data_IF_781972300218
#
_entry.id   IF_781972300218
#
_cell.length_a   1.000
_cell.length_b   1.000
_cell.length_c   1.000
_cell.angle_alpha   90.00
_cell.angle_beta   90.00
_cell.angle_gamma   90.00
#
_symmetry.space_group_name_H-M   'P 1'
#
loop_
_entity.id
_entity.type
_entity.pdbx_description
1 polymer ?
#
# COMPACT_ATOMS: atom_id res chain seq x y z
N UNK A 1 5.63 9.11 17.84
CA UNK A 1 5.91 10.37 16.94
C UNK A 1 5.01 11.56 16.93
N UNK A 2 3.89 11.47 16.86
CA UNK A 2 3.37 12.76 17.13
C UNK A 2 3.74 13.85 18.14
N UNK A 3 3.94 13.31 19.38
CA UNK A 3 4.42 14.12 20.51
C UNK A 3 5.51 14.56 20.46
N UNK A 4 7.05 13.34 19.33
CA UNK A 4 8.04 14.00 19.52
C UNK A 4 8.46 15.23 18.22
N UNK A 5 7.43 15.25 17.16
CA UNK A 5 7.24 16.27 16.19
C UNK A 5 7.02 17.55 17.21
N UNK A 6 5.57 17.33 17.83
CA UNK A 6 4.97 18.61 17.79
C UNK A 6 5.44 19.55 19.53
N UNK A 7 6.60 18.28 20.45
CA UNK A 7 7.75 18.93 20.95
C UNK A 7 8.30 19.99 20.24
N UNK A 8 8.97 19.51 19.08
CA UNK A 8 10.33 20.37 18.31
C UNK A 8 9.48 21.18 17.02
N UNK A 9 8.13 21.61 17.86
CA UNK A 9 7.72 22.53 16.90
C UNK A 9 7.45 21.85 15.31
N UNK A 10 7.73 20.57 15.06
CA UNK A 10 7.59 20.53 14.10
C UNK A 10 5.58 19.53 13.56
N UNK A 11 5.25 19.41 12.18
CA UNK A 11 4.36 18.86 11.87
C UNK A 11 4.90 16.99 11.67
N UNK A 12 3.58 16.43 11.92
CA UNK A 12 3.28 15.30 11.52
C UNK A 12 2.99 14.82 10.41
N UNK A 13 3.44 14.29 9.03
CA UNK A 13 2.99 13.81 8.09
C UNK A 13 3.18 11.99 7.94
N UNK A 14 1.98 11.78 7.36
CA UNK A 14 1.92 10.58 7.35
C UNK A 14 1.57 10.40 5.73
N UNK A 15 2.89 9.49 4.94
CA UNK A 15 2.41 8.76 3.58
C UNK A 15 0.99 8.04 3.88
N UNK A 16 -0.22 7.96 3.38
CA UNK A 16 -1.03 6.86 3.47
C UNK A 16 -1.49 6.64 2.23
N UNK A 17 -0.58 6.15 1.11
CA UNK A 17 -0.89 5.80 -0.10
C UNK A 17 -1.03 4.18 0.20
N UNK A 18 -1.12 2.99 1.11
CA UNK A 18 -1.73 2.33 1.47
C UNK A 18 -2.38 2.07 3.24
N UNK A 19 -2.77 3.50 3.32
CA UNK A 19 -3.73 3.51 4.81
C UNK A 19 -5.00 2.42 5.00
N UNK A 20 -5.46 2.20 3.54
CA UNK A 20 -6.66 1.16 3.66
C UNK A 20 -6.29 -0.12 3.91
N UNK A 21 -5.34 -0.74 3.31
CA UNK A 21 -4.94 -1.77 3.92
C UNK A 21 -3.94 -1.89 5.17
N UNK A 22 -3.69 -0.97 5.86
CA UNK A 22 -3.38 -0.93 7.13
C UNK A 22 -4.60 -0.64 8.29
N UNK A 23 -5.55 0.32 7.81
CA UNK A 23 -6.49 0.04 8.66
C UNK A 23 -7.50 -0.64 8.76
N UNK A 24 -7.54 -1.82 7.26
CA UNK A 24 -8.50 -3.31 7.24
C UNK A 24 -7.55 -4.34 7.95
N UNK A 25 -6.58 -4.04 7.78
CA UNK A 25 -5.32 -5.32 8.49
C UNK A 25 -5.31 -4.87 10.22
N UNK A 26 -5.72 -3.83 10.54
CA UNK A 26 -5.76 -3.86 12.07
C UNK A 26 -7.19 -3.75 13.00
N UNK A 27 -8.34 -3.10 11.80
CA UNK A 27 -9.45 -3.42 12.24
C UNK A 27 -10.20 -2.08 12.93
N UNK A 28 -8.99 -1.24 12.21
CA UNK A 28 -9.85 0.16 12.86
C UNK A 28 -10.07 1.08 12.41
N UNK A 29 -10.69 2.28 12.04
CA UNK A 29 -10.91 3.59 11.18
C UNK A 29 -9.51 4.30 10.73
N UNK A 30 -10.13 5.05 9.82
CA UNK A 30 -8.83 6.11 9.51
C UNK A 30 -8.75 7.17 10.04
N UNK A 31 -9.77 7.45 11.38
CA UNK A 31 -9.15 8.31 12.03
C UNK A 31 -7.96 7.74 13.08
N UNK A 32 -8.47 7.15 13.62
CA UNK A 32 -7.72 6.17 14.65
C UNK A 32 -6.07 6.04 14.30
N UNK A 33 -5.80 5.79 12.61
CA UNK A 33 -4.51 5.66 12.22
C UNK A 33 -3.60 7.60 11.87
N UNK A 34 -5.10 8.39 11.90
CA UNK A 34 -4.60 9.95 11.60
C UNK A 34 -5.08 10.93 12.48
N UNK A 35 -5.56 11.71 12.29
CA UNK A 35 -5.86 12.57 13.73
C UNK A 35 -5.85 12.50 15.18
N UNK A 36 -6.97 10.92 15.60
CA UNK A 36 -6.71 10.84 16.73
C UNK A 36 -5.07 10.20 17.32
N UNK A 37 -4.40 10.03 16.07
CA UNK A 37 -3.02 9.35 16.29
C UNK A 37 -2.10 10.55 16.43
N UNK A 38 -2.13 11.93 16.10
CA UNK A 38 -1.99 13.30 16.30
C UNK A 38 -0.80 13.43 14.45
N UNK A 39 -1.82 13.21 13.43
CA UNK A 39 -1.03 13.24 12.04
C UNK A 39 -1.68 14.57 11.89
N UNK A 40 -1.25 15.84 11.53
CA UNK A 40 -1.47 16.92 11.14
C UNK A 40 -1.38 16.94 10.01
N UNK A 41 -1.06 16.01 8.90
CA UNK A 41 -1.56 15.72 7.09
C UNK A 41 -1.15 14.69 6.85
N UNK A 42 -2.29 14.08 5.48
CA UNK A 42 -1.41 13.08 5.32
C UNK A 42 -1.98 12.58 3.83
N UNK A 43 -1.47 12.05 3.07
CA UNK A 43 -1.34 11.94 1.66
C UNK A 43 -2.32 10.43 1.96
N UNK A 44 -3.68 10.46 0.91
CA UNK A 44 -4.70 9.83 1.50
C UNK A 44 -4.66 9.03 -0.43
N UNK A 45 -4.10 7.92 -0.13
CA UNK A 45 -3.92 6.91 -1.56
C UNK A 45 -5.71 6.28 -1.53
N UNK A 46 -5.69 6.79 -3.01
CA UNK A 46 -6.87 6.13 -3.45
C UNK A 46 -6.72 4.91 -4.64
N UNK A 47 -5.67 5.55 -5.77
CA UNK A 47 -5.29 4.65 -7.02
C UNK A 47 -4.95 3.41 -6.37
N UNK A 48 -4.18 2.69 -5.21
CA UNK A 48 -3.49 1.54 -4.87
C UNK A 48 -4.68 0.73 -4.18
N UNK A 49 -5.61 1.21 -3.89
CA UNK A 49 -7.05 0.70 -3.54
C UNK A 49 -8.20 0.64 -4.69
N UNK A 50 -8.00 0.80 -5.90
CA UNK A 50 -8.64 0.84 -6.74
C UNK A 50 -9.65 1.47 -7.63
N UNK A 51 -8.85 2.90 -7.46
CA UNK A 51 -9.29 4.06 -8.41
C UNK A 51 -8.61 4.53 -9.27
N UNK A 52 -8.92 4.82 -10.20
CA UNK A 52 -8.39 4.92 -11.64
C UNK A 52 -6.86 5.85 -11.57
N UNK A 53 -6.74 6.84 -10.78
CA UNK A 53 -5.83 7.90 -10.54
C UNK A 53 -6.08 9.10 -9.66
N UNK A 54 -6.81 8.57 -8.53
CA UNK A 54 -7.05 9.73 -7.54
C UNK A 54 -6.21 9.51 -5.93
N UNK A 55 -5.41 10.82 -5.69
CA UNK A 55 -5.03 10.78 -4.68
C UNK A 55 -5.47 12.13 -3.47
N UNK A 56 -5.79 12.10 -2.33
CA UNK A 56 -6.06 13.29 -2.15
C UNK A 56 -4.78 13.58 -0.43
N UNK A 57 -4.94 14.81 -0.52
CA UNK A 57 -3.99 15.22 0.52
C UNK A 57 -4.84 15.98 1.55
N UNK A 58 -5.09 15.33 3.11
CA UNK A 58 -6.00 15.75 4.18
C UNK A 58 -5.15 16.50 5.00
N UNK A 59 -5.55 17.74 5.64
CA UNK A 59 -4.59 18.60 6.58
C UNK A 59 -5.83 18.49 7.58
N UNK A 60 -5.47 18.66 8.57
CA UNK A 60 -6.09 18.61 10.02
C UNK A 60 -5.81 19.82 10.63
N UNK A 61 -5.13 20.64 10.24
CA UNK A 61 -4.36 22.31 10.74
C UNK A 61 -4.61 22.89 9.65
N UNK A 62 -5.58 23.93 10.24
CA UNK A 62 -5.93 25.24 9.18
C UNK A 62 -5.00 26.00 8.36
N UNK A 63 -4.08 26.47 9.58
CA UNK A 63 -2.70 27.24 9.38
C UNK A 63 -1.89 26.46 8.02
N UNK A 64 -1.75 25.10 7.60
CA UNK A 64 -1.52 24.16 6.73
C UNK A 64 -2.40 24.68 5.45
N UNK A 65 -3.69 24.52 5.39
CA UNK A 65 -4.86 24.80 4.84
C UNK A 65 -5.08 26.43 3.86
N UNK A 66 -3.98 27.02 4.40
CA UNK A 66 -4.38 28.27 4.04
C UNK A 66 -3.15 28.36 2.61
N UNK A 67 -2.60 27.72 2.31
CA UNK A 67 -1.75 28.13 1.19
C UNK A 67 -1.58 27.07 0.26
N UNK A 68 -2.78 25.70 1.17
CA UNK A 68 -2.66 25.12 -0.17
C UNK A 68 -3.27 24.93 -1.27
N UNK A 69 -4.47 25.59 -1.62
CA UNK A 69 -4.78 25.74 -3.13
C UNK A 69 -3.58 26.00 -3.96
N UNK A 70 -3.20 27.29 -3.67
CA UNK A 70 -2.02 27.86 -4.40
C UNK A 70 -0.96 27.19 -4.53
N UNK A 71 -0.46 25.74 -3.72
CA UNK A 71 0.40 25.03 -3.68
C UNK A 71 0.63 24.03 -4.68
N UNK A 72 -1.24 23.33 -4.79
CA UNK A 72 -1.73 22.35 -5.55
C UNK A 72 -1.91 23.15 -6.77
N UNK A 73 -2.34 24.74 -7.29
CA UNK A 73 -2.53 24.56 -8.70
C UNK A 73 -0.73 25.02 -9.33
N UNK A 74 -0.10 25.23 -8.73
CA UNK A 74 1.19 25.60 -9.09
C UNK A 74 2.31 24.04 -9.14
N UNK A 75 1.56 24.01 -8.58
CA UNK A 75 2.05 22.18 -8.61
C UNK A 75 1.58 20.91 -9.63
N UNK A 76 0.67 21.80 -10.35
CA UNK A 76 0.12 20.87 -11.89
C UNK A 76 -0.75 20.19 -11.19
N UNK A 77 -1.72 19.99 -10.07
CA UNK A 77 -2.39 18.55 -9.14
C UNK A 77 -3.81 19.25 -8.99
N UNK A 78 -3.96 20.15 -9.87
CA UNK A 78 -5.59 20.79 -10.28
C UNK A 78 -5.81 20.67 -11.57
N UNK A 79 -6.54 19.85 -11.67
CA UNK A 79 -7.16 19.09 -12.85
C UNK A 79 -8.80 20.20 -12.90
N UNK A 80 -9.04 20.34 -14.65
CA UNK A 80 -9.77 21.15 -14.57
C UNK A 80 -11.61 20.13 -14.49
N UNK A 81 -11.23 19.18 -14.71
CA UNK A 81 -12.28 18.10 -14.47
C UNK A 81 -12.53 17.13 -12.77
N UNK A 82 -12.24 18.19 -12.11
CA UNK A 82 -11.80 17.79 -10.68
C UNK A 82 -12.71 16.82 -10.24
N UNK A 83 -14.23 16.96 -10.67
CA UNK A 83 -15.51 15.99 -10.15
C UNK A 83 -15.19 14.63 -10.59
N UNK A 84 -14.67 14.39 -11.98
CA UNK A 84 -14.37 12.98 -12.10
C UNK A 84 -13.23 12.16 -10.92
N UNK A 85 -12.27 13.31 -10.33
CA UNK A 85 -11.56 12.34 -9.65
C UNK A 85 -11.97 12.37 -8.12
N UNK A 86 -12.87 13.77 -7.90
CA UNK A 86 -13.81 13.42 -6.78
C UNK A 86 -14.84 12.48 -6.54
N UNK A 87 -15.22 11.51 -7.73
CA UNK A 87 -16.95 10.81 -7.95
C UNK A 87 -15.90 9.72 -7.28
N UNK A 88 -14.66 9.25 -7.84
CA UNK A 88 -13.86 8.03 -7.48
C UNK A 88 -13.86 7.81 -6.15
N UNK A 89 -13.53 8.56 -5.46
CA UNK A 89 -13.45 8.79 -3.76
C UNK A 89 -15.01 8.65 -3.12
N UNK A 90 -15.63 9.19 -3.60
CA UNK A 90 -16.97 9.27 -3.13
C UNK A 90 -17.45 7.52 -3.63
N UNK A 91 -17.47 6.88 -4.52
CA UNK A 91 -17.46 5.17 -4.86
C UNK A 91 -16.79 4.41 -4.06
N UNK A 92 -15.47 4.83 -3.31
CA UNK A 92 -14.93 3.99 -2.78
C UNK A 92 -15.00 4.36 -1.69
N UNK A 93 -15.31 5.60 -0.73
CA UNK A 93 -15.62 5.71 0.64
C UNK A 93 -17.26 5.30 0.61
N UNK A 94 -17.64 4.43 -0.72
CA UNK A 94 -18.73 4.29 -0.17
C UNK A 94 -19.21 2.70 0.16
N UNK A 95 -20.24 2.32 0.68
CA UNK A 95 -20.85 0.82 1.31
C UNK A 95 -18.86 -0.05 1.63
N UNK A 96 -18.19 1.08 2.32
CA UNK A 96 -16.85 0.14 2.64
C UNK A 96 -15.93 -0.47 1.59
N UNK A 97 -16.46 -0.22 0.33
CA UNK A 97 -15.90 -0.73 -0.88
C UNK A 97 -13.78 -0.50 -0.61
N UNK A 98 -13.85 0.29 0.08
CA UNK A 98 -12.15 0.73 0.22
C UNK A 98 -11.77 -0.34 1.07
N UNK A 99 -12.44 -0.54 2.01
CA UNK A 99 -12.08 -1.68 2.92
C UNK A 99 -12.25 -3.46 2.39
N UNK A 100 -13.66 -3.48 1.43
CA UNK A 100 -13.35 -5.24 0.66
C UNK A 100 -11.93 -4.71 -0.42
N UNK A 101 -12.00 -3.92 -0.67
CA UNK A 101 -10.00 -3.78 -1.58
C UNK A 101 -9.16 -4.39 -0.96
N UNK A 102 -9.18 -3.56 -0.27
CA UNK A 102 -8.34 -3.73 0.94
C UNK A 102 -7.32 -4.87 1.77
N UNK A 103 -9.15 -5.39 2.00
CA UNK A 103 -8.88 -6.39 2.66
C UNK A 103 -8.83 -8.12 1.77
N UNK A 104 -9.44 -8.07 0.70
CA UNK A 104 -8.93 -8.62 -0.99
C UNK A 104 -7.45 -9.08 -1.05
N UNK A 105 -6.35 -7.65 -0.94
CA UNK A 105 -5.21 -7.22 -1.22
C UNK A 105 -4.72 -8.21 -0.18
N UNK A 106 -4.76 -7.88 1.36
CA UNK A 106 -4.31 -8.01 2.12
C UNK A 106 -4.57 -9.96 2.64
N UNK A 107 -5.49 -10.47 2.01
CA UNK A 107 -5.75 -12.06 2.09
C UNK A 107 -5.27 -12.50 0.94
N UNK A 108 -4.94 -11.95 -0.27
CA UNK A 108 -3.97 -12.93 -1.41
C UNK A 108 -2.27 -12.88 -0.98
N UNK A 109 -2.49 -11.53 0.18
CA UNK A 109 -0.68 -11.76 0.44
C UNK A 109 -0.80 -12.84 1.63
N UNK A 110 -1.35 -13.00 2.35
CA UNK A 110 -1.49 -13.89 3.36
C UNK A 110 -1.02 -15.45 2.80
N UNK A 111 -1.98 -15.74 1.96
CA UNK A 111 -2.14 -16.71 1.18
C UNK A 111 -1.01 -16.73 0.16
N UNK A 112 -0.60 -16.07 -0.35
CA UNK A 112 0.63 -15.94 -0.82
C UNK A 112 1.80 -16.86 -0.28
N UNK A 113 2.41 -15.99 0.68
CA UNK A 113 3.25 -16.60 1.92
C UNK A 113 2.78 -18.08 2.35
N UNK A 114 1.46 -18.22 2.89
CA UNK A 114 1.19 -19.80 3.31
C UNK A 114 1.74 -20.73 2.26
N UNK A 115 1.38 -20.11 0.93
CA UNK A 115 1.98 -21.79 -0.33
C UNK A 115 3.34 -21.18 -0.59
N UNK A 116 4.12 -20.66 -0.38
CA UNK A 116 5.69 -20.62 -0.45
C UNK A 116 6.40 -20.42 1.04
N UNK A 117 5.94 -20.67 2.11
CA UNK A 117 6.92 -20.08 3.27
C UNK A 117 7.43 -21.81 3.90
N UNK A 118 7.02 -22.64 3.40
CA UNK A 118 7.58 -23.98 3.45
C UNK A 118 8.43 -24.37 2.25
N UNK A 119 8.77 -23.73 1.40
CA UNK A 119 9.81 -23.98 0.63
C UNK A 119 11.39 -23.71 1.13
N UNK A 120 12.04 -24.39 1.06
CA UNK A 120 13.01 -24.36 1.79
C UNK A 120 14.25 -23.06 1.67
N UNK A 121 14.51 -23.14 -0.73
CA UNK A 121 14.95 -22.08 -0.73
C UNK A 121 14.15 -20.55 -0.97
N UNK A 122 13.28 -20.21 0.01
CA UNK A 122 12.54 -19.16 0.05
C UNK A 122 12.23 -18.91 1.67
N UNK A 123 12.99 -17.51 1.73
CA UNK A 123 12.97 -16.98 3.09
C UNK A 123 12.63 -16.17 3.57
N UNK A 124 11.44 -16.31 3.93
CA UNK A 124 10.27 -14.92 4.56
C UNK A 124 11.02 -14.31 5.52
N UNK A 125 11.33 -12.97 5.51
CA UNK A 125 12.06 -11.70 6.14
C UNK A 125 11.09 -11.70 6.96
N UNK A 126 9.97 -11.21 6.79
CA UNK A 126 9.43 -10.05 7.68
C UNK A 126 7.10 -10.71 7.86
N UNK A 127 7.30 -10.25 9.07
CA UNK A 127 5.50 -10.86 9.12
C UNK A 127 4.70 -9.77 7.87
N UNK A 128 3.61 -11.21 7.07
CA UNK A 128 2.70 -10.32 6.62
C UNK A 128 1.38 -9.81 7.01
N UNK A 129 2.02 -8.51 7.41
CA UNK A 129 1.14 -7.97 8.19
C UNK A 129 -0.61 -7.18 7.21
N UNK A 130 0.11 -7.08 6.02
CA UNK A 130 -1.10 -6.41 5.08
C UNK A 130 -0.45 -7.33 3.96
N UNK A 131 -0.55 -6.39 2.38
CA UNK A 131 -0.83 -6.78 1.08
C UNK A 131 0.73 -7.18 0.82
N UNK A 132 1.60 -7.47 1.69
CA UNK A 132 3.22 -7.40 0.83
C UNK A 132 3.40 -8.64 1.40
N UNK A 133 4.51 -9.62 0.50
CA UNK A 133 5.15 -10.41 1.03
C UNK A 133 6.73 -10.34 1.04
N UNK A 134 7.80 -10.12 1.96
CA UNK A 134 8.92 -10.30 1.58
C UNK A 134 9.78 -11.25 2.17
N UNK A 135 10.59 -11.76 0.85
CA UNK A 135 11.38 -13.57 1.00
C UNK A 135 12.58 -12.90 0.59
N UNK A 136 13.78 -13.50 0.73
CA UNK A 136 14.96 -13.73 0.30
C UNK A 136 15.02 -14.69 -0.74
N UNK A 137 15.41 -14.61 -2.03
CA UNK A 137 15.98 -15.57 -3.07
C UNK A 137 16.60 -15.55 -3.40
N UNK A 138 17.33 -16.82 -3.95
CA UNK A 138 18.20 -16.91 -5.07
C UNK A 138 18.32 -16.04 -6.38
N UNK A 139 19.32 -14.69 -6.33
CA UNK A 139 18.83 -14.05 -7.64
C UNK A 139 19.00 -14.60 -9.04
N UNK A 140 19.50 -15.53 -9.38
CA UNK A 140 18.87 -16.37 -10.62
C UNK A 140 17.44 -16.80 -10.42
N UNK A 141 17.20 -17.11 -9.19
CA UNK A 141 15.39 -17.79 -9.48
C UNK A 141 14.79 -16.52 -9.27
N UNK A 142 15.02 -14.89 -8.82
CA UNK A 142 14.72 -13.66 -9.03
C UNK A 142 14.49 -13.40 -10.85
N UNK A 143 15.85 -13.58 -11.21
CA UNK A 143 15.62 -13.38 -12.55
C UNK A 143 14.31 -14.07 -13.29
N UNK A 144 14.69 -15.14 -13.35
CA UNK A 144 13.79 -16.36 -13.89
C UNK A 144 12.12 -15.95 -13.92
N UNK A 145 11.82 -15.61 -12.45
CA UNK A 145 10.81 -14.89 -11.87
C UNK A 145 10.28 -14.18 -12.54
N UNK A 146 11.09 -12.79 -12.62
CA UNK A 146 10.87 -12.06 -13.56
C UNK A 146 10.59 -11.81 -15.04
N UNK A 147 11.29 -13.12 -15.45
CA UNK A 147 10.55 -13.34 -16.71
C UNK A 147 9.30 -13.33 -16.76
N UNK A 148 8.47 -13.67 -16.59
CA UNK A 148 6.98 -14.11 -15.89
C UNK A 148 6.29 -12.93 -15.14
N UNK A 149 6.69 -12.59 -13.85
CA UNK A 149 5.81 -11.86 -12.87
C UNK A 149 6.49 -10.35 -12.95
N UNK A 150 5.70 -9.16 -12.44
CA UNK A 150 6.44 -8.14 -12.59
C UNK A 150 6.70 -8.00 -10.71
N UNK A 151 7.68 -8.04 -10.09
CA UNK A 151 7.93 -7.20 -8.72
C UNK A 151 9.54 -6.99 -8.39
N UNK A 152 9.42 -6.37 -7.28
CA UNK A 152 10.57 -5.40 -7.19
C UNK A 152 11.91 -6.36 -6.31
N UNK A 153 13.02 -6.00 -6.76
CA UNK A 153 14.33 -6.57 -5.59
C UNK A 153 13.85 -5.48 -4.99
N UNK A 154 13.89 -5.83 -3.91
CA UNK A 154 13.82 -4.67 -2.35
C UNK A 154 15.11 -4.24 -2.02
N UNK A 155 15.99 -4.83 -1.75
CA UNK A 155 17.30 -5.28 -1.25
C UNK A 155 18.18 -6.11 -1.97
N UNK A 156 19.06 -5.38 -2.76
CA UNK A 156 19.99 -5.94 -3.75
C UNK A 156 21.34 -6.21 -2.99
N UNK A 157 21.33 -6.13 -1.75
CA UNK A 157 22.51 -6.55 -0.80
C UNK A 157 22.38 -8.08 -0.47
N UNK A 158 21.30 -7.98 0.18
CA UNK A 158 20.41 -9.22 0.60
C UNK A 158 19.68 -10.40 -0.73
N UNK A 159 19.11 -10.04 -1.90
CA UNK A 159 18.50 -10.30 -2.59
C UNK A 159 17.24 -10.75 -2.00
N UNK A 160 16.69 -9.83 -1.03
CA UNK A 160 14.96 -9.50 -0.54
C UNK A 160 14.32 -9.01 -1.61
N UNK A 161 13.05 -9.77 -1.92
CA UNK A 161 12.36 -9.16 -3.01
C UNK A 161 11.17 -9.02 -1.85
N UNK A 162 10.31 -8.48 -2.83
CA UNK A 162 8.98 -7.64 -2.39
C UNK A 162 7.56 -7.93 -3.15
N UNK A 163 6.99 -9.05 -2.93
CA UNK A 163 5.97 -9.84 -3.60
C UNK A 163 4.67 -8.71 -3.14
N UNK A 164 4.01 -7.96 -3.95
CA UNK A 164 3.00 -7.09 -3.70
C UNK A 164 1.47 -7.96 -4.12
N UNK A 165 0.48 -8.15 -3.63
CA UNK A 165 -0.77 -8.44 -3.82
C UNK A 165 -1.29 -6.93 -3.87
N UNK A 166 -2.15 -6.78 -5.06
CA UNK A 166 -3.35 -5.70 -5.12
C UNK A 166 -4.76 -5.72 -4.63
N UNK A 167 -5.58 -4.92 -5.02
CA UNK A 167 -6.98 -4.92 -5.14
C UNK A 167 -7.44 -5.89 -5.90
N UNK A 168 -7.06 -6.00 -7.27
CA UNK A 168 -7.88 -6.90 -7.71
C UNK A 168 -6.82 -8.22 -8.07
N UNK A 169 -6.17 -8.37 -7.07
CA UNK A 169 -5.28 -9.93 -7.23
C UNK A 169 -6.22 -11.02 -6.93
N UNK A 170 -6.70 -12.19 -7.97
CA UNK A 170 -7.38 -13.26 -7.76
C UNK A 170 -6.63 -14.14 -6.78
N UNK A 171 -7.43 -15.59 -6.72
CA UNK A 171 -6.80 -16.86 -5.99
C UNK A 171 -5.82 -17.44 -7.37
N UNK A 172 -6.46 -17.49 -8.31
CA UNK A 172 -5.59 -17.72 -9.61
C UNK A 172 -4.61 -17.14 -9.75
N UNK A 173 -4.30 -15.71 -9.53
CA UNK A 173 -2.93 -15.56 -9.13
C UNK A 173 -1.94 -15.58 -9.18
N UNK A 174 -2.42 -16.26 -7.74
CA UNK A 174 -1.53 -16.17 -6.02
C UNK A 174 -1.02 -17.45 -6.87
N UNK A 175 -1.82 -18.56 -7.12
CA UNK A 175 -1.81 -19.67 -7.01
C UNK A 175 -0.77 -20.18 -8.01
N UNK A 176 -0.95 -19.51 -9.39
CA UNK A 176 0.10 -19.68 -10.16
C UNK A 176 1.50 -19.27 -10.12
N UNK A 177 1.45 -17.89 -9.16
CA UNK A 177 2.58 -17.22 -9.02
C UNK A 177 3.64 -18.42 -7.99
N UNK A 178 2.70 -18.64 -6.90
CA UNK A 178 3.06 -19.97 -6.30
C UNK A 178 3.98 -21.17 -6.84
N UNK A 179 2.43 -21.16 -7.15
CA UNK A 179 3.27 -22.79 -8.17
C UNK A 179 5.05 -22.57 -8.88
N UNK A 180 4.90 -21.19 -10.02
CA UNK A 180 6.20 -20.58 -10.51
C UNK A 180 7.24 -20.28 -9.54
N UNK A 181 7.23 -20.06 -8.21
CA UNK A 181 7.82 -19.91 -7.09
C UNK A 181 8.68 -21.58 -6.83
N UNK A 182 7.79 -21.70 -6.70
CA UNK A 182 7.75 -24.16 -6.25
C UNK A 182 8.34 -24.08 -6.89
N UNK A 183 8.37 -24.06 -8.42
CA UNK A 183 8.61 -24.70 -9.57
C UNK A 183 10.64 -24.25 -10.05
N UNK A 184 10.57 -23.25 -9.94
CA UNK A 184 12.07 -22.09 -9.64
C UNK A 184 12.63 -22.48 -8.78
N UNK A 185 12.27 -22.34 -7.61
CA UNK A 185 13.33 -22.21 -6.46
C UNK A 185 13.33 -24.02 -5.82
N UNK A 186 13.91 -25.03 -6.58
CA UNK A 186 14.28 -26.42 -6.14
C UNK A 186 15.27 -26.39 -5.32
#
# INVERSE_FOLDING_TARGET
MADIAHKNNSYLHLDGARISNAAASLGVSFADLTSKAGVDIFSFGGTKNGLMGAEAVVLFKPELAQKYPWIRKSSMQLASKHRYLSAQFIALLTNDLWKQNASNANEMAKLLRSKIENNPKVKITQLTQSNAVFAILDPQHTIELQKKHNFYVWNDNTGEVRLMCSWDTTLEDVEKFAADINSVCK
#
